data_IF_155403412771
#
_entry.id   IF_155403412771
#
_cell.length_a   1.000
_cell.length_b   1.000
_cell.length_c   1.000
_cell.angle_alpha   90.00
_cell.angle_beta   90.00
_cell.angle_gamma   90.00
#
_symmetry.space_group_name_H-M   'P 1'
#
loop_
_entity.id
_entity.type
_entity.pdbx_description
1 polymer ?
#
# COMPACT_ATOMS: atom_id res chain seq x y z
N UNK A 1 28.56 8.40 -4.81
CA UNK A 1 27.68 7.06 -3.94
C UNK A 1 26.46 8.02 -4.27
N UNK A 2 25.30 6.15 -4.26
CA UNK A 2 24.27 6.41 -4.79
C UNK A 2 23.46 6.28 -3.24
N UNK A 3 22.73 7.55 -2.52
CA UNK A 3 21.78 7.00 -1.49
C UNK A 3 20.76 6.52 -1.69
N UNK A 4 20.97 5.54 -0.62
CA UNK A 4 19.86 4.54 -1.02
C UNK A 4 19.04 4.96 0.78
N UNK A 5 17.59 3.87 0.68
CA UNK A 5 16.67 3.60 1.59
C UNK A 5 17.14 3.22 2.53
N UNK A 6 18.47 2.41 3.04
CA UNK A 6 19.05 2.02 3.82
C UNK A 6 20.08 3.19 4.27
N UNK A 7 20.46 4.49 3.53
CA UNK A 7 20.98 5.32 3.91
C UNK A 7 20.11 6.39 4.71
N UNK A 8 18.77 6.48 4.01
CA UNK A 8 17.77 7.65 4.69
C UNK A 8 17.64 6.46 5.88
N UNK A 9 16.91 5.75 6.13
CA UNK A 9 16.57 4.80 7.34
C UNK A 9 17.40 5.28 8.49
N UNK A 10 18.72 4.91 8.37
CA UNK A 10 20.31 4.64 9.37
C UNK A 10 19.89 6.38 9.87
N UNK A 11 20.25 7.38 8.70
CA UNK A 11 19.89 8.97 8.91
C UNK A 11 19.32 9.24 9.54
N UNK A 12 18.15 8.80 9.63
CA UNK A 12 16.77 9.37 10.10
C UNK A 12 16.70 8.81 11.59
N UNK A 13 17.51 7.88 11.72
CA UNK A 13 17.03 7.12 13.49
C UNK A 13 18.71 8.13 14.06
N UNK A 14 19.54 8.20 13.31
CA UNK A 14 20.73 9.65 13.59
C UNK A 14 20.09 10.81 14.00
N UNK A 15 18.42 11.35 13.59
CA UNK A 15 18.12 12.27 13.71
C UNK A 15 18.87 14.02 12.65
N UNK A 16 19.52 13.05 11.54
CA UNK A 16 19.76 13.90 10.25
C UNK A 16 19.54 14.10 9.34
N UNK A 17 19.33 15.31 9.14
CA UNK A 17 18.74 16.04 8.11
C UNK A 17 18.64 15.63 6.84
N UNK A 18 19.19 15.28 6.56
CA UNK A 18 19.51 14.32 5.17
C UNK A 18 18.86 12.99 4.93
N UNK A 19 18.39 12.70 6.02
CA UNK A 19 17.40 11.01 5.99
C UNK A 19 15.89 11.99 5.63
N UNK A 20 16.06 12.80 6.53
CA UNK A 20 14.49 13.02 6.60
C UNK A 20 14.64 14.00 4.88
N UNK A 21 15.27 14.89 4.39
CA UNK A 21 14.98 15.24 3.19
C UNK A 21 14.87 14.66 2.40
N UNK A 22 15.57 13.18 2.35
CA UNK A 22 15.14 11.99 0.99
C UNK A 22 14.30 11.17 1.29
N UNK A 23 13.53 11.42 3.02
CA UNK A 23 12.15 10.70 2.46
C UNK A 23 11.36 11.47 2.31
N UNK A 24 10.78 12.46 2.53
CA UNK A 24 10.01 13.66 1.94
C UNK A 24 10.17 13.48 0.17
N UNK A 25 11.22 14.07 -0.07
CA UNK A 25 11.42 14.26 -1.77
C UNK A 25 11.33 12.65 -2.22
N UNK A 26 11.30 11.48 -1.72
CA UNK A 26 11.36 10.03 -2.46
C UNK A 26 9.72 10.02 -1.71
N UNK A 27 9.32 9.87 -0.71
CA UNK A 27 7.89 8.92 -0.52
C UNK A 27 6.60 9.72 -0.12
N UNK A 28 6.77 10.97 -0.21
CA UNK A 28 5.27 11.84 0.01
C UNK A 28 4.56 11.64 -1.55
N UNK A 29 5.49 11.20 -2.15
CA UNK A 29 4.43 10.85 -3.50
C UNK A 29 3.67 9.84 -3.36
N UNK A 30 4.71 9.20 -2.63
CA UNK A 30 3.64 7.53 -2.16
C UNK A 30 2.47 8.07 -1.16
N UNK A 31 2.99 8.58 -0.18
CA UNK A 31 1.89 9.05 0.91
C UNK A 31 0.55 9.64 0.65
N UNK A 32 0.82 10.57 -1.06
CA UNK A 32 0.06 10.95 -1.93
C UNK A 32 -0.80 10.11 -2.82
N UNK A 33 0.01 9.25 -3.43
CA UNK A 33 -0.87 8.18 -4.03
C UNK A 33 -2.06 7.29 -3.05
N UNK A 34 -1.44 6.96 -1.97
CA UNK A 34 -1.89 5.98 -1.03
C UNK A 34 -3.42 6.63 -0.64
N UNK A 35 -3.19 8.14 -0.10
CA UNK A 35 -4.56 9.37 0.05
C UNK A 35 -5.59 9.62 -0.79
N UNK A 36 -4.84 9.78 -2.15
CA UNK A 36 -6.12 9.86 -3.35
C UNK A 36 -6.39 8.29 -3.12
N UNK A 37 -6.16 6.81 -3.26
CA UNK A 37 -6.68 5.90 -3.48
C UNK A 37 -7.72 5.18 -2.21
N UNK A 38 -7.14 5.61 -1.25
CA UNK A 38 -8.13 4.95 -0.15
C UNK A 38 -8.98 5.58 0.75
N UNK A 39 -8.53 7.06 0.29
CA UNK A 39 -9.29 8.46 1.14
C UNK A 39 -9.42 9.77 0.57
N UNK A 40 -10.04 9.40 -0.96
CA UNK A 40 -10.49 10.28 -2.06
C UNK A 40 -11.05 11.57 -1.32
N UNK A 41 -12.03 11.61 -0.33
CA UNK A 41 -12.86 12.53 0.59
C UNK A 41 -11.75 13.29 1.40
N UNK A 42 -10.51 13.03 1.84
CA UNK A 42 -9.17 13.81 2.35
C UNK A 42 -7.76 14.00 1.49
N UNK A 43 -8.28 13.71 -0.02
CA UNK A 43 -7.41 14.32 -0.92
C UNK A 43 -6.99 15.82 -1.09
N UNK A 44 -8.52 16.06 -1.24
CA UNK A 44 -8.16 17.77 -1.06
C UNK A 44 -8.01 18.03 0.13
N UNK A 45 -7.25 17.77 1.39
CA UNK A 45 -7.09 18.44 2.63
C UNK A 45 -5.55 19.22 2.67
N UNK A 46 -5.44 20.38 1.79
CA UNK A 46 -3.75 20.31 1.86
C UNK A 46 -2.54 20.00 3.50
N UNK A 47 -3.26 20.23 4.31
CA UNK A 47 -2.55 19.77 5.25
C UNK A 47 -2.36 18.18 5.83
N UNK A 48 -2.96 17.56 5.35
CA UNK A 48 -3.20 15.90 5.90
C UNK A 48 -1.59 15.59 5.85
N UNK A 49 -1.25 15.82 4.51
CA UNK A 49 0.05 14.95 4.49
C UNK A 49 0.83 15.51 5.02
N UNK A 50 1.07 16.85 5.40
CA UNK A 50 1.76 17.15 6.88
C UNK A 50 1.76 17.11 8.32
N UNK A 51 0.23 16.59 8.38
CA UNK A 51 0.03 16.08 9.85
C UNK A 51 0.58 14.42 9.68
N UNK A 52 0.19 13.60 8.58
CA UNK A 52 0.50 12.25 8.62
C UNK A 52 2.34 12.58 8.80
N UNK A 53 3.34 13.29 7.54
CA UNK A 53 4.62 13.36 7.77
C UNK A 53 5.01 13.25 9.26
N UNK A 54 4.52 14.48 10.40
CA UNK A 54 4.84 14.56 11.92
C UNK A 54 4.56 13.27 12.64
N UNK A 55 3.16 12.92 11.90
CA UNK A 55 2.87 11.58 13.14
C UNK A 55 3.68 10.12 12.73
N UNK A 56 4.00 10.14 11.25
CA UNK A 56 5.31 8.92 10.97
C UNK A 56 6.42 9.69 11.83
N UNK A 57 6.87 10.65 11.92
CA UNK A 57 8.33 10.99 12.48
C UNK A 57 8.20 11.69 13.94
N UNK A 58 7.45 10.80 14.71
CA UNK A 58 7.32 10.71 15.79
C UNK A 58 8.22 9.88 16.43
N UNK A 59 8.79 9.63 17.78
CA UNK A 59 9.32 8.87 18.09
C UNK A 59 8.84 7.69 18.92
N UNK A 60 7.84 7.87 19.40
CA UNK A 60 6.94 6.67 19.98
C UNK A 60 6.38 5.88 18.98
N UNK A 61 5.81 6.33 17.75
CA UNK A 61 5.62 5.97 16.27
C UNK A 61 6.32 5.62 15.23
N UNK A 62 7.78 5.34 15.67
CA UNK A 62 8.60 5.81 14.83
C UNK A 62 8.64 4.80 13.80
N UNK A 63 8.13 5.14 12.15
CA UNK A 63 8.11 4.38 11.33
C UNK A 63 10.19 3.40 11.17
N UNK A 64 11.07 4.93 11.79
CA UNK A 64 12.17 4.10 11.29
C UNK A 64 13.15 3.66 12.39
N UNK A 65 12.12 3.22 13.76
CA UNK A 65 12.88 3.03 14.81
C UNK A 65 12.59 1.47 14.48
N UNK A 66 11.36 1.04 14.44
CA UNK A 66 10.97 -0.49 14.05
C UNK A 66 11.56 -1.25 12.42
N UNK A 67 12.24 -0.69 11.71
CA UNK A 67 12.13 -1.15 10.57
C UNK A 67 13.88 -1.79 11.44
N UNK A 68 14.36 -3.14 10.98
CA UNK A 68 15.45 -2.98 10.80
C UNK A 68 16.29 -3.11 9.19
N UNK A 69 17.19 -2.26 8.44
CA UNK A 69 17.40 -2.28 7.36
C UNK A 69 17.31 -3.48 6.40
N UNK A 70 16.09 -2.76 5.75
CA UNK A 70 15.34 -3.67 5.34
C UNK A 70 15.55 -3.56 3.65
N UNK A 71 14.99 -4.51 2.54
CA UNK A 71 14.47 -3.43 1.41
C UNK A 71 13.86 -2.58 1.09
N UNK A 72 13.77 -1.53 0.46
CA UNK A 72 13.21 -0.82 0.01
C UNK A 72 10.87 -0.85 0.13
N UNK A 73 11.22 -2.48 -0.50
CA UNK A 73 9.88 -3.15 -0.28
C UNK A 73 9.14 -2.42 0.79
N UNK A 74 10.62 -3.35 1.63
CA UNK A 74 9.33 -3.52 3.46
C UNK A 74 9.37 -2.16 3.90
N UNK A 75 10.05 -1.53 3.72
CA UNK A 75 10.16 -0.07 4.23
C UNK A 75 8.71 0.66 3.28
N UNK A 76 8.49 0.64 2.18
CA UNK A 76 7.40 1.05 2.19
C UNK A 76 6.18 0.34 2.04
N UNK A 77 5.92 -1.11 2.38
CA UNK A 77 5.01 -1.75 3.02
C UNK A 77 4.67 -1.45 4.53
N UNK A 78 5.51 -1.56 5.18
CA UNK A 78 5.33 -0.88 6.36
C UNK A 78 4.98 0.78 6.60
N UNK A 79 5.46 1.78 5.48
CA UNK A 79 4.59 3.04 5.17
C UNK A 79 3.81 2.83 4.69
N UNK A 80 2.93 1.93 4.01
CA UNK A 80 1.75 1.87 3.75
C UNK A 80 0.92 1.54 4.93
N UNK A 81 1.20 0.39 5.49
CA UNK A 81 0.36 0.14 6.34
C UNK A 81 -0.06 1.51 7.74
N UNK A 82 1.25 1.91 8.15
CA UNK A 82 1.49 2.99 8.77
C UNK A 82 0.31 4.10 8.27
N UNK A 83 0.58 4.43 7.00
CA UNK A 83 0.12 5.82 6.82
C UNK A 83 -1.34 5.42 6.81
N UNK A 84 -2.31 4.33 6.53
CA UNK A 84 -3.52 3.86 5.63
C UNK A 84 -4.13 4.10 7.69
N UNK A 85 -3.54 3.38 8.70
CA UNK A 85 -3.87 3.34 10.12
C UNK A 85 -3.60 5.30 10.78
N UNK A 86 -2.57 6.20 10.66
CA UNK A 86 -2.57 7.14 10.94
C UNK A 86 -3.46 7.78 10.21
N UNK A 87 -4.45 7.59 8.95
CA UNK A 87 -5.75 8.43 8.11
C UNK A 87 -6.60 8.16 8.60
N UNK A 88 -7.17 6.55 8.93
CA UNK A 88 -8.15 6.31 9.80
C UNK A 88 -8.10 7.23 11.46
N UNK A 89 -7.04 7.04 12.33
CA UNK A 89 -7.01 7.37 13.31
C UNK A 89 -7.46 9.18 13.47
N UNK A 90 -7.22 9.47 12.30
CA UNK A 90 -7.34 11.28 11.70
C UNK A 90 -8.51 11.48 11.94
N UNK A 91 -9.37 10.40 11.32
CA UNK A 91 -11.04 10.73 10.76
C UNK A 91 -11.91 10.51 12.22
N UNK A 92 -11.45 9.98 13.07
CA UNK A 92 -11.80 9.55 14.30
C UNK A 92 -12.32 8.02 14.69
N UNK A 93 -13.52 7.96 15.37
CA UNK A 93 -13.76 6.53 16.23
C UNK A 93 -13.87 5.68 15.05
N UNK A 94 -13.32 4.45 15.30
CA UNK A 94 -13.53 3.14 14.40
C UNK A 94 -14.89 2.91 14.10
N UNK A 95 -15.62 3.24 13.39
CA UNK A 95 -16.79 2.30 13.08
C UNK A 95 -16.56 1.08 13.18
N UNK A 96 -17.68 0.23 14.25
CA UNK A 96 -17.47 -0.98 14.43
C UNK A 96 -17.60 -1.91 13.45
N UNK A 97 -15.74 -2.96 13.53
CA UNK A 97 -16.22 -3.27 11.67
C UNK A 97 -16.88 -4.58 12.06
N UNK A 98 -17.94 -4.71 11.47
CA UNK A 98 -18.44 -5.56 10.79
C UNK A 98 -17.64 -7.45 10.90
N UNK A 99 -18.01 -8.48 11.77
CA UNK A 99 -17.28 -9.70 11.37
C UNK A 99 -17.89 -10.31 10.05
N UNK A 100 -16.96 -9.89 8.79
CA UNK A 100 -16.69 -10.60 7.97
C UNK A 100 -16.56 -12.21 8.15
N UNK A 101 -17.24 -13.28 7.22
CA UNK A 101 -17.44 -14.38 7.29
C UNK A 101 -16.61 -14.63 6.16
N UNK A 102 -15.62 -15.44 5.92
CA UNK A 102 -14.30 -15.30 5.02
C UNK A 102 -14.65 -16.78 4.13
N UNK A 103 -15.32 -17.48 4.82
CA UNK A 103 -15.84 -18.89 4.48
C UNK A 103 -16.71 -18.81 3.52
N UNK A 104 -17.81 -18.08 3.50
CA UNK A 104 -19.24 -17.56 2.93
C UNK A 104 -18.66 -17.13 1.97
N UNK A 105 -17.53 -15.82 1.86
CA UNK A 105 -16.58 -15.29 0.73
C UNK A 105 -16.18 -16.16 -0.52
N UNK A 106 -15.45 -17.22 0.65
CA UNK A 106 -14.58 -18.17 -0.23
C UNK A 106 -15.46 -19.41 -1.28
N UNK A 107 -16.62 -19.76 -0.70
CA UNK A 107 -17.23 -19.98 -1.01
C UNK A 107 -17.96 -19.50 -2.43
N UNK A 108 -18.34 -18.17 -2.48
CA UNK A 108 -18.79 -17.42 -3.24
C UNK A 108 -17.80 -17.49 -4.94
N UNK A 109 -16.38 -16.87 -4.37
CA UNK A 109 -15.40 -17.60 -5.29
C UNK A 109 -14.82 -18.12 -5.86
N UNK A 110 -15.14 -19.65 -5.56
CA UNK A 110 -14.72 -20.96 -4.93
C UNK A 110 -14.33 -21.22 -6.73
N UNK A 111 -15.06 -21.03 -7.60
CA UNK A 111 -14.87 -21.32 -9.09
C UNK A 111 -14.24 -20.25 -9.67
N UNK A 112 -13.41 -19.24 -9.17
CA UNK A 112 -12.18 -18.34 -9.63
C UNK A 112 -10.89 -18.53 -9.94
N UNK A 113 -10.35 -18.61 -11.13
CA UNK A 113 -9.00 -18.49 -11.13
C UNK A 113 -8.26 -17.69 -9.82
N UNK A 114 -6.89 -17.82 -9.84
CA UNK A 114 -6.16 -17.14 -8.73
C UNK A 114 -6.53 -15.57 -9.56
N UNK A 115 -5.98 -15.10 -10.76
CA UNK A 115 -5.81 -14.31 -10.99
C UNK A 115 -7.92 -13.39 -11.16
N UNK A 116 -8.30 -14.14 -11.47
CA UNK A 116 -10.03 -13.74 -11.13
C UNK A 116 -9.88 -13.18 -10.01
N UNK A 117 -9.81 -13.55 -8.72
CA UNK A 117 -9.98 -13.41 -7.52
C UNK A 117 -9.06 -12.25 -6.99
N UNK A 118 -8.00 -12.05 -7.66
CA UNK A 118 -7.22 -10.77 -7.31
C UNK A 118 -7.78 -9.32 -8.34
N UNK A 119 -8.20 -9.67 -9.25
CA UNK A 119 -8.64 -8.93 -9.75
C UNK A 119 -10.20 -8.62 -9.28
N UNK A 120 -10.61 -9.15 -8.66
CA UNK A 120 -11.63 -8.95 -7.75
C UNK A 120 -11.26 -8.56 -6.59
N UNK A 121 -10.45 -8.97 -5.84
CA UNK A 121 -9.70 -8.60 -4.45
C UNK A 121 -9.10 -6.73 -4.82
N UNK A 122 -8.42 -6.53 -6.45
CA UNK A 122 -7.73 -5.51 -6.42
C UNK A 122 -9.43 -4.25 -6.09
N UNK A 123 -10.25 -4.55 -6.90
CA UNK A 123 -11.32 -3.90 -6.45
C UNK A 123 -11.76 -3.52 -4.78
N UNK A 124 -11.61 -4.15 -4.01
CA UNK A 124 -11.61 -3.92 -2.33
C UNK A 124 -10.45 -2.51 -1.95
N UNK A 125 -9.44 -2.92 -2.81
CA UNK A 125 -8.35 -1.71 -2.43
C UNK A 125 -8.45 -0.76 -3.44
N UNK A 126 -9.47 -0.62 -3.90
CA UNK A 126 -10.08 0.63 -4.54
C UNK A 126 -8.95 1.28 -6.17
N UNK A 127 -8.35 -0.07 -6.96
CA UNK A 127 -7.92 0.15 -8.07
C UNK A 127 -9.33 0.11 -9.42
N UNK A 128 -9.27 1.20 -10.19
CA UNK A 128 -9.63 1.09 -11.59
C UNK A 128 -9.46 0.00 -12.12
N UNK A 129 -10.58 -0.31 -12.82
CA UNK A 129 -10.56 -1.62 -13.97
C UNK A 129 -8.99 -1.69 -14.95
N UNK A 130 -8.74 -0.45 -14.95
CA UNK A 130 -7.35 0.21 -16.29
C UNK A 130 -6.07 -0.41 -14.90
N UNK A 131 -6.28 0.18 -13.67
CA UNK A 131 -5.13 0.19 -12.76
C UNK A 131 -4.89 -1.38 -13.19
N UNK A 132 -5.82 -2.01 -12.40
CA UNK A 132 -5.72 -3.77 -11.97
C UNK A 132 -5.42 -4.30 -13.23
N UNK A 133 -6.25 -3.64 -14.89
CA UNK A 133 -5.45 -4.33 -15.89
C UNK A 133 -4.02 -4.60 -15.92
N UNK A 134 -3.38 -3.42 -15.73
CA UNK A 134 -2.68 -3.13 -15.62
C UNK A 134 -1.04 -4.07 -14.80
N UNK A 135 -1.86 -4.10 -13.41
CA UNK A 135 -1.07 -4.53 -12.42
C UNK A 135 -1.36 -6.22 -12.86
N UNK A 136 -2.40 -6.80 -13.19
CA UNK A 136 -2.74 -8.15 -13.70
C UNK A 136 -2.19 -8.41 -15.01
N UNK A 137 -1.59 -7.07 -15.85
CA UNK A 137 -1.49 -7.77 -17.14
C UNK A 137 -2.70 -8.11 -18.17
N UNK A 138 -3.90 -7.78 -17.79
CA UNK A 138 -5.24 -7.68 -18.38
C UNK A 138 -5.85 -6.28 -19.49
N UNK A 139 -6.79 -7.06 -19.92
CA UNK A 139 -7.92 -5.93 -20.48
C UNK A 139 -8.66 -5.24 -19.65
N UNK A 140 -8.62 -4.20 -19.54
CA UNK A 140 -9.46 -3.39 -18.23
C UNK A 140 -11.06 -4.19 -18.50
N UNK A 141 -11.62 -4.47 -19.33
CA UNK A 141 -12.93 -4.60 -19.42
C UNK A 141 -13.04 -6.35 -19.32
N UNK A 142 -12.24 -7.08 -19.48
CA UNK A 142 -11.80 -8.67 -18.91
C UNK A 142 -12.08 -8.03 -17.25
N UNK A 143 -11.53 -7.28 -16.99
CA UNK A 143 -11.32 -7.51 -15.38
C UNK A 143 -12.68 -6.55 -14.84
N UNK A 144 -13.09 -5.63 -15.57
CA UNK A 144 -14.48 -5.22 -15.12
C UNK A 144 -15.53 -6.31 -15.97
N UNK A 145 -15.85 -7.55 -16.47
CA UNK A 145 -16.42 -8.30 -16.29
C UNK A 145 -16.25 -9.53 -15.59
N UNK A 146 -14.96 -10.18 -14.80
CA UNK A 146 -14.51 -10.65 -13.64
C UNK A 146 -15.50 -9.76 -12.52
N UNK A 147 -15.00 -9.09 -12.26
CA UNK A 147 -15.54 -8.10 -10.81
C UNK A 147 -17.29 -8.12 -11.63
N UNK A 148 -17.67 -7.87 -11.97
CA UNK A 148 -19.13 -8.01 -12.60
C UNK A 148 -20.10 -9.55 -11.39
N UNK A 149 -19.14 -10.41 -12.46
CA UNK A 149 -19.15 -12.42 -12.12
C UNK A 149 -19.08 -12.03 -10.23
N UNK A 150 -17.85 -11.30 -10.01
CA UNK A 150 -18.00 -11.42 -8.49
C UNK A 150 -18.33 -11.02 -7.77
N UNK A 151 -18.99 -9.89 -8.13
CA UNK A 151 -20.31 -8.50 -7.34
C UNK A 151 -21.78 -9.64 -7.65
N UNK A 152 -22.03 -10.64 -8.49
CA UNK A 152 -23.00 -10.86 -8.44
C UNK A 152 -22.92 -12.35 -7.72
N UNK A 153 -22.06 -13.16 -7.37
CA UNK A 153 -21.98 -14.37 -6.56
C UNK A 153 -22.02 -13.91 -5.27
N UNK A 154 -20.97 -12.96 -4.81
CA UNK A 154 -21.28 -11.94 -3.71
C UNK A 154 -22.64 -11.43 -3.42
N UNK A 155 -23.09 -11.25 -4.03
CA UNK A 155 -24.76 -10.57 -3.86
C UNK A 155 -25.49 -11.88 -3.09
N UNK A 156 -25.42 -13.04 -4.55
CA UNK A 156 -25.87 -14.34 -3.45
C UNK A 156 -26.12 -14.74 -2.44
N UNK A 157 -24.69 -14.30 -1.70
CA UNK A 157 -24.49 -15.20 -0.64
C UNK A 157 -24.45 -14.17 0.70
N UNK A 158 -24.14 -13.01 0.32
CA UNK A 158 -24.34 -11.81 1.73
C UNK A 158 -25.43 -11.00 1.80
N UNK A 159 -25.38 -10.85 2.65
CA UNK A 159 -26.38 -9.74 3.34
C UNK A 159 -26.83 -8.58 2.54
N UNK A 160 -27.81 -7.47 2.77
CA UNK A 160 -27.45 -6.17 2.04
C UNK A 160 -26.63 -5.18 2.59
N UNK A 161 -26.29 -5.52 4.30
CA UNK A 161 -25.30 -4.51 4.38
C UNK A 161 -23.93 -4.53 4.23
N UNK A 162 -23.32 -6.00 4.51
CA UNK A 162 -22.43 -6.17 4.27
C UNK A 162 -22.04 -6.54 2.48
N UNK A 163 -22.97 -6.69 1.77
CA UNK A 163 -22.78 -5.82 0.26
C UNK A 163 -22.22 -4.41 0.17
N UNK A 164 -23.07 -3.38 0.59
CA UNK A 164 -23.05 -2.18 0.64
C UNK A 164 -21.30 -1.95 1.28
N UNK A 165 -20.74 -2.53 2.60
CA UNK A 165 -19.83 -2.19 3.06
C UNK A 165 -18.66 -2.58 2.26
N UNK A 166 -18.72 -4.05 1.51
CA UNK A 166 -17.72 -4.34 0.04
C UNK A 166 -17.83 -3.20 -0.78
N UNK A 167 -19.06 -2.87 -1.00
CA UNK A 167 -18.60 -2.05 -2.42
C UNK A 167 -18.38 -0.62 -1.74
N UNK A 168 -18.50 0.09 -0.40
CA UNK A 168 -18.33 1.45 -0.25
C UNK A 168 -16.79 1.51 0.70
N UNK A 169 -16.42 0.25 1.39
CA UNK A 169 -15.32 0.25 1.49
C UNK A 169 -14.22 -1.48 2.26
N UNK A 170 -13.41 -1.68 1.10
CA UNK A 170 -13.11 -2.79 1.36
C UNK A 170 -11.96 -2.70 2.17
N UNK A 171 -11.66 -1.73 3.27
CA UNK A 171 -10.52 -2.08 4.39
C UNK A 171 -10.68 -3.17 5.34
N UNK A 172 -12.27 -2.93 5.91
CA UNK A 172 -12.56 -3.93 6.76
C UNK A 172 -11.99 -5.86 6.57
N UNK A 173 -12.14 -5.40 4.96
CA UNK A 173 -12.47 -6.75 4.61
C UNK A 173 -10.43 -7.12 4.32
N UNK A 174 -9.96 -6.18 3.96
CA UNK A 174 -8.59 -6.18 4.13
C UNK A 174 -8.04 -6.67 5.28
N UNK A 175 -8.23 -6.07 6.59
CA UNK A 175 -8.54 -6.24 7.92
C UNK A 175 -8.59 -7.20 8.93
N UNK A 176 -9.78 -8.11 7.56
CA UNK A 176 -10.56 -9.65 7.87
C UNK A 176 -9.31 -10.51 7.55
N UNK A 177 -8.88 -10.61 6.44
CA UNK A 177 -8.11 -11.42 5.23
C UNK A 177 -6.87 -11.19 5.53
N UNK A 178 -6.31 -10.02 6.66
CA UNK A 178 -4.91 -10.22 7.21
C UNK A 178 -5.04 -11.10 8.93
N UNK A 179 -6.47 -11.39 9.81
CA UNK A 179 -6.10 -11.82 10.59
C UNK A 179 -6.31 -13.26 10.76
N UNK A 180 -6.70 -13.53 9.08
CA UNK A 180 -6.76 -15.12 8.82
C UNK A 180 -5.69 -16.03 8.34
N UNK A 181 -4.12 -14.88 8.81
CA UNK A 181 -3.23 -16.22 8.85
C UNK A 181 -2.89 -17.13 8.94
N UNK A 182 -2.32 -18.04 8.88
CA UNK A 182 -2.20 -19.51 9.70
C UNK A 182 -1.00 -20.04 9.29
N UNK A 183 -0.64 -21.29 9.86
CA UNK A 183 0.88 -21.63 9.63
C UNK A 183 1.43 -22.12 8.24
N UNK A 184 0.21 -22.37 7.42
CA UNK A 184 0.77 -22.96 6.08
C UNK A 184 0.84 -21.63 5.05
N UNK A 185 0.11 -20.55 5.64
CA UNK A 185 0.89 -19.31 4.82
C UNK A 185 2.37 -19.41 3.83
N UNK A 186 2.18 -18.12 3.25
CA UNK A 186 3.72 -18.32 2.30
C UNK A 186 4.51 -17.24 2.93
N UNK A 187 5.83 -17.75 2.72
CA UNK A 187 6.49 -16.63 3.22
C UNK A 187 6.90 -15.37 1.75
N UNK A 188 7.15 -14.26 2.75
CA UNK A 188 6.62 -13.26 1.36
C UNK A 188 7.74 -13.46 0.46
N UNK A 189 9.01 -13.89 0.46
CA UNK A 189 9.57 -14.41 -0.65
C UNK A 189 9.27 -15.43 -1.97
N UNK A 190 7.83 -15.98 -1.64
CA UNK A 190 7.80 -16.76 -2.99
C UNK A 190 6.78 -15.90 -3.43
N UNK A 191 6.12 -14.69 -3.04
CA UNK A 191 5.43 -13.71 -3.79
C UNK A 191 6.19 -12.53 -4.83
N UNK A 192 7.31 -12.07 -3.84
CA UNK A 192 8.14 -11.52 -4.79
C UNK A 192 8.66 -12.04 -6.24
N UNK A 193 9.14 -13.23 -5.47
CA UNK A 193 9.93 -13.85 -7.06
C UNK A 193 9.02 -14.18 -7.81
N UNK A 194 7.44 -14.41 -7.46
CA UNK A 194 6.60 -14.60 -8.85
C UNK A 194 6.25 -12.73 -9.54
N UNK A 195 6.55 -11.91 -8.64
CA UNK A 195 6.28 -10.71 -9.05
C UNK A 195 7.58 -9.78 -9.86
N UNK A 196 8.73 -10.16 -9.77
CA UNK A 196 10.02 -10.33 -10.22
C UNK A 196 10.20 -11.07 -11.13
N UNK A 197 9.50 -12.07 -11.55
CA UNK A 197 9.79 -13.04 -12.61
C UNK A 197 10.45 -13.78 -12.61
N UNK A 198 11.12 -14.26 -10.96
CA UNK A 198 12.12 -15.47 -10.79
C UNK A 198 11.43 -16.97 -10.19
N UNK A 199 10.39 -16.70 -9.77
CA UNK A 199 9.69 -17.94 -9.48
C UNK A 199 9.82 -18.99 -10.76
N UNK A 200 10.47 -19.94 -10.14
CA UNK A 200 10.44 -21.45 -10.66
C UNK A 200 8.77 -21.62 -11.10
N UNK A 201 8.93 -22.47 -12.47
CA UNK A 201 7.11 -22.98 -12.22
C UNK A 201 7.14 -24.02 -10.99
N UNK A 202 7.67 -24.68 -10.38
CA UNK A 202 6.78 -25.47 -9.04
C UNK A 202 6.53 -24.29 -8.18
N UNK A 203 7.18 -23.65 -8.32
CA UNK A 203 6.86 -22.33 -7.18
C UNK A 203 5.72 -21.90 -7.50
N UNK A 204 5.43 -21.58 -8.56
CA UNK A 204 4.46 -20.61 -9.13
C UNK A 204 3.28 -21.11 -9.06
N UNK A 205 3.24 -22.63 -8.91
CA UNK A 205 2.07 -23.65 -8.87
C UNK A 205 1.76 -23.55 -7.48
N UNK A 206 2.55 -23.89 -6.70
CA UNK A 206 2.46 -23.96 -5.17
C UNK A 206 2.26 -22.88 -4.68
N UNK A 207 2.60 -21.73 -4.90
CA UNK A 207 1.97 -20.33 -4.66
C UNK A 207 0.16 -19.96 -5.27
N UNK A 208 0.03 -20.38 -6.29
CA UNK A 208 -1.33 -20.36 -7.10
C UNK A 208 -2.49 -21.47 -6.33
N UNK A 209 -1.70 -22.33 -6.03
CA UNK A 209 -2.70 -23.13 -5.08
C UNK A 209 -2.99 -22.92 -4.37
N UNK A 210 -1.95 -22.32 -3.18
CA UNK A 210 -2.33 -21.77 -1.76
C UNK A 210 -2.92 -20.29 -1.66
N UNK A 211 -2.84 -19.21 -2.72
CA UNK A 211 -3.34 -18.26 -2.46
C UNK A 211 -5.04 -18.93 -3.10
N UNK A 212 -4.93 -19.96 -3.73
CA UNK A 212 -6.68 -19.92 -4.55
C UNK A 212 -7.53 -19.99 -3.56
N UNK A 213 -6.89 -20.11 -2.33
CA UNK A 213 -7.80 -20.94 -0.76
C UNK A 213 -7.50 -19.79 0.16
N UNK A 214 -6.30 -19.15 0.59
CA UNK A 214 -6.07 -18.22 1.21
C UNK A 214 -6.13 -16.82 1.18
N UNK A 215 -7.23 -16.33 1.71
CA UNK A 215 -7.45 -15.04 1.78
C UNK A 215 -6.26 -13.62 2.45
N UNK A 216 -5.83 -14.42 3.64
CA UNK A 216 -4.64 -13.54 4.09
C UNK A 216 -3.58 -13.68 2.88
N UNK A 217 -3.13 -14.84 1.77
CA UNK A 217 -2.08 -14.81 0.97
C UNK A 217 -2.97 -14.05 -0.27
N UNK A 218 -4.02 -14.27 -0.77
CA UNK A 218 -4.41 -13.03 -2.02
C UNK A 218 -4.19 -11.68 -1.55
N UNK A 219 -4.51 -11.34 0.03
CA UNK A 219 -4.32 -10.11 0.58
C UNK A 219 -3.30 -9.37 0.27
N UNK A 220 -2.33 -10.27 1.24
CA UNK A 220 -0.96 -10.12 1.20
C UNK A 220 0.05 -10.01 -0.25
N UNK A 221 -0.63 -10.81 -1.18
CA UNK A 221 -0.05 -10.77 -2.39
C UNK A 221 -0.46 -9.76 -3.26
N UNK A 222 -1.68 -9.12 -3.19
CA UNK A 222 -2.20 -7.72 -3.93
C UNK A 222 -1.63 -6.36 -2.93
N UNK A 223 -0.93 -6.27 -1.79
CA UNK A 223 -0.79 -5.17 -1.02
C UNK A 223 1.18 -5.07 -1.78
N UNK A 224 1.88 -6.64 -1.83
CA UNK A 224 2.92 -6.36 -2.04
C UNK A 224 3.04 -6.34 -3.80
N UNK A 225 2.15 -6.52 -4.26
CA UNK A 225 2.17 -6.16 -6.10
C UNK A 225 1.68 -4.86 -5.90
N UNK A 226 1.08 -3.35 -5.23
CA UNK A 226 0.70 -2.31 -4.94
C UNK A 226 1.90 -1.61 -4.76
N UNK A 227 2.78 -2.30 -3.53
CA UNK A 227 3.89 -1.53 -3.49
C UNK A 227 5.20 -1.91 -4.41
N UNK A 228 5.21 -3.08 -5.39
CA UNK A 228 5.90 -2.82 -6.26
C UNK A 228 5.23 -1.90 -7.42
N UNK A 229 4.38 -1.97 -8.02
CA UNK A 229 3.78 -0.51 -8.58
C UNK A 229 3.90 0.37 -8.25
N UNK A 230 4.06 1.31 -7.24
CA UNK A 230 4.13 2.48 -6.39
C UNK A 230 5.68 2.49 -6.68
N UNK A 231 6.47 1.64 -6.42
CA UNK A 231 7.83 2.08 -6.14
C UNK A 231 8.25 1.77 -7.70
N UNK A 232 7.75 1.55 -8.76
CA UNK A 232 7.72 1.56 -10.21
C UNK A 232 7.55 2.78 -10.55
N UNK A 233 6.18 3.39 -9.95
CA UNK A 233 6.20 4.84 -10.84
C UNK A 233 6.51 6.17 -9.76
N UNK A 234 7.24 5.83 -8.92
CA UNK A 234 7.67 6.68 -8.18
C UNK A 234 8.63 7.83 -9.02
N UNK A 235 8.37 8.68 -8.70
CA UNK A 235 8.02 10.45 -8.95
C UNK A 235 9.01 11.26 -8.03
N UNK A 236 10.27 11.27 -7.70
CA UNK A 236 10.41 11.96 -6.30
C UNK A 236 9.95 13.42 -6.70
N UNK A 237 9.70 14.10 -5.66
CA UNK A 237 9.52 15.75 -5.78
C UNK A 237 10.56 16.34 -6.01
N UNK A 238 10.42 17.44 -7.20
CA UNK A 238 11.14 18.56 -6.97
C UNK A 238 11.50 19.18 -5.31
N UNK A 239 12.87 19.88 -5.22
CA UNK A 239 13.09 20.51 -4.51
C UNK A 239 12.05 21.80 -3.97
N UNK A 240 11.18 22.23 -4.66
CA UNK A 240 10.60 23.45 -4.83
C UNK A 240 9.14 22.45 -4.36
N UNK A 241 8.41 21.41 -4.87
CA UNK A 241 7.79 20.71 -4.07
C UNK A 241 7.64 20.31 -2.91
N UNK A 242 9.20 20.02 -2.26
CA UNK A 242 9.23 19.46 -1.07
C UNK A 242 9.39 20.60 -0.15
N UNK A 243 9.27 21.99 -0.74
CA UNK A 243 9.85 22.88 0.38
C UNK A 243 8.76 22.78 1.39
N UNK A 244 7.38 23.06 1.36
CA UNK A 244 6.76 22.84 2.65
C UNK A 244 6.43 21.95 3.51
N UNK A 245 6.93 20.56 3.28
CA UNK A 245 6.90 19.55 4.19
C UNK A 245 8.53 19.79 5.03
N UNK A 246 9.35 20.45 4.36
CA UNK A 246 10.36 20.30 5.31
C UNK A 246 10.17 21.28 6.33
N UNK A 247 9.45 22.51 5.95
CA UNK A 247 9.39 23.47 7.13
C UNK A 247 7.98 22.36 7.94
N UNK A 248 7.37 22.05 7.50
CA UNK A 248 6.37 21.25 8.45
C UNK A 248 7.42 20.56 9.57
N UNK A 249 8.46 19.60 8.92
CA UNK A 249 9.01 18.56 9.91
C UNK A 249 10.43 19.64 10.66
N UNK A 250 10.57 21.09 10.30
CA UNK A 250 11.55 21.83 10.52
C UNK A 250 13.00 21.48 9.90
N UNK A 251 12.93 20.79 9.04
CA UNK A 251 14.03 20.05 8.10
C UNK A 251 14.80 21.92 7.76
N UNK A 252 15.92 21.61 8.13
CA UNK A 252 16.56 22.97 8.07
C UNK A 252 16.94 23.37 6.46
N UNK A 253 16.90 23.97 5.78
CA UNK A 253 17.29 24.59 4.55
C UNK A 253 18.61 23.98 3.80
N UNK A 254 18.90 23.63 2.77
CA UNK A 254 20.08 23.32 2.49
C UNK A 254 20.58 24.76 2.29
N UNK A 255 21.24 25.43 2.87
CA UNK A 255 21.98 26.90 2.37
C UNK A 255 22.55 26.70 1.23
N UNK A 256 22.23 27.76 -0.11
CA UNK A 256 22.50 27.89 -1.53
C UNK A 256 24.14 27.64 -1.11
N UNK A 257 25.05 27.07 -1.91
CA UNK A 257 26.35 26.61 -1.61
C UNK A 257 27.04 27.92 -2.26
N UNK A 258 27.96 28.41 -1.13
CA UNK A 258 28.32 29.75 -1.15
C UNK A 258 29.05 30.43 -2.81
N UNK A 259 29.41 29.41 -3.82
CA UNK A 259 29.35 29.99 -5.02
C UNK A 259 28.52 30.19 -6.06
N UNK A 260 27.26 29.71 -5.76
CA UNK A 260 26.12 30.69 -6.09
C UNK A 260 25.09 31.96 -5.74
N UNK A 261 25.84 32.13 -4.68
CA UNK A 261 26.03 33.76 -4.52
C UNK A 261 26.85 34.63 -4.93
N UNK A 262 27.77 34.10 -5.98
CA UNK A 262 28.82 35.25 -6.72
C UNK A 262 28.17 35.06 -7.83
N UNK A 263 27.51 34.02 -8.55
CA UNK A 263 26.97 34.28 -10.12
C UNK A 263 25.59 35.07 -10.14
N UNK A 264 25.28 35.50 -9.18
CA UNK A 264 24.08 36.10 -8.98
C UNK A 264 24.78 38.16 -8.94
#
# INVERSE_FOLDING_TARGET
MIYTCYDMVRDCRAGRPEGRSYFVSQYVPVIQKLVARYFPECAADGTLIGRLLVALDRPESSLFQSLDPAPERWFVAELRQRVLAAVEDFQGQPVPEPEIDLEILGSALEPFTMVEKQAAWLETMRYTAEEAGVLLRMDPHTVEKIRDKARERIRSCLNVWRRTLLADNGRPLGRAAARAHTEPCLADKAFLDVLDGRATWGGRDEMERHVSTCWHCIDHFCRLAEVVELLRRLTPLSEAGARGFYDVLGIPRRSEPAWKRWLR
#
